data_IF_525381959997
#
_entry.id   IF_525381959997
#
_cell.length_a   1.000
_cell.length_b   1.000
_cell.length_c   1.000
_cell.angle_alpha   90.00
_cell.angle_beta   90.00
_cell.angle_gamma   90.00
#
_symmetry.space_group_name_H-M   'P 1'
#
loop_
_entity.id
_entity.type
_entity.pdbx_description
1 polymer ?
#
# COMPACT_ATOMS: atom_id res chain seq x y z
N UNK A 1 8.46 11.86 -79.38
CA UNK A 1 7.44 11.76 -78.07
C UNK A 1 8.36 11.01 -77.03
N UNK A 2 8.21 11.93 -76.02
CA UNK A 2 9.14 11.89 -74.84
C UNK A 2 8.21 11.37 -73.82
N UNK A 3 7.47 10.22 -73.02
CA UNK A 3 6.29 10.27 -72.53
C UNK A 3 7.39 10.14 -71.21
N UNK A 4 6.94 11.37 -70.15
CA UNK A 4 7.61 11.01 -68.47
C UNK A 4 5.54 10.29 -67.73
N UNK A 5 6.65 8.92 -67.57
CA UNK A 5 6.07 8.78 -66.65
C UNK A 5 6.21 8.78 -64.93
N UNK A 6 5.34 10.00 -64.25
CA UNK A 6 5.01 9.95 -63.29
C UNK A 6 5.24 9.15 -61.99
N UNK A 7 6.22 8.76 -61.62
CA UNK A 7 5.98 8.07 -60.44
C UNK A 7 5.31 8.43 -59.14
N UNK A 8 3.89 7.90 -58.71
CA UNK A 8 3.26 7.86 -57.49
C UNK A 8 3.99 7.38 -56.38
N UNK A 9 4.80 8.21 -55.42
CA UNK A 9 4.98 7.51 -54.35
C UNK A 9 3.91 7.28 -53.48
N UNK A 10 3.34 6.19 -53.25
CA UNK A 10 2.46 6.28 -51.85
C UNK A 10 3.11 6.15 -50.42
N UNK A 11 3.01 7.10 -50.30
CA UNK A 11 3.39 7.39 -48.61
C UNK A 11 2.37 6.68 -48.16
N UNK A 12 3.37 5.45 -47.28
CA UNK A 12 2.52 4.31 -46.43
C UNK A 12 2.72 5.10 -45.00
N UNK A 13 1.63 5.87 -44.49
CA UNK A 13 1.77 6.27 -43.05
C UNK A 13 1.08 4.83 -42.11
N UNK A 14 2.04 4.44 -41.44
CA UNK A 14 2.26 3.47 -40.13
C UNK A 14 1.53 4.15 -39.34
N UNK A 15 0.23 4.28 -39.13
CA UNK A 15 -0.48 4.80 -37.86
C UNK A 15 -0.01 3.67 -36.50
N UNK A 16 0.94 3.76 -35.89
CA UNK A 16 1.52 3.57 -34.64
C UNK A 16 0.16 3.60 -33.66
N UNK A 17 -0.53 2.34 -33.81
CA UNK A 17 -1.47 2.80 -31.97
C UNK A 17 -0.79 2.25 -31.32
N UNK A 18 -0.87 3.45 -30.35
CA UNK A 18 -0.33 3.52 -28.68
C UNK A 18 -1.67 2.68 -27.72
N UNK A 19 -1.32 1.26 -28.05
CA UNK A 19 -2.18 0.59 -26.75
C UNK A 19 -1.90 1.06 -25.46
N UNK A 20 -2.47 2.12 -24.66
CA UNK A 20 -2.49 2.34 -23.76
C UNK A 20 -2.89 1.42 -23.06
N UNK A 21 -2.86 0.45 -22.56
CA UNK A 21 -3.17 -0.60 -21.30
C UNK A 21 -3.75 0.45 -20.15
N UNK A 22 -4.79 0.09 -19.68
CA UNK A 22 -5.43 0.49 -18.20
C UNK A 22 -3.65 0.52 -17.09
N UNK A 23 -4.09 1.72 -16.85
CA UNK A 23 -2.82 2.28 -16.32
C UNK A 23 -3.48 2.29 -15.06
N UNK A 24 -3.15 1.01 -14.17
CA UNK A 24 -4.14 0.99 -12.42
C UNK A 24 -3.39 1.80 -11.65
N UNK A 25 -3.56 3.47 -11.48
CA UNK A 25 -3.12 4.70 -11.19
C UNK A 25 -3.02 3.97 -9.42
N UNK A 26 -1.85 3.96 -9.53
CA UNK A 26 -1.81 4.38 -7.66
C UNK A 26 -2.24 5.43 -7.17
N UNK A 27 -3.21 5.17 -6.39
CA UNK A 27 -4.28 6.55 -5.74
C UNK A 27 -3.69 6.75 -4.96
N UNK A 28 -3.19 8.12 -4.83
CA UNK A 28 -2.71 8.76 -3.16
C UNK A 28 -3.86 9.35 -2.90
N UNK A 29 -3.91 9.19 -1.34
CA UNK A 29 -5.01 9.93 -0.54
C UNK A 29 -4.42 10.49 0.44
N UNK A 30 -5.05 11.57 1.15
CA UNK A 30 -4.33 12.09 2.52
C UNK A 30 -5.41 12.84 3.32
N UNK A 31 -5.10 12.35 4.80
CA UNK A 31 -6.20 12.69 5.27
C UNK A 31 -5.87 12.60 7.00
N UNK A 32 -6.86 12.88 8.05
CA UNK A 32 -6.86 12.97 9.27
C UNK A 32 -7.04 11.22 9.58
N UNK A 33 -6.55 10.38 10.30
CA UNK A 33 -6.60 9.51 10.88
C UNK A 33 -7.99 9.08 11.85
N UNK A 34 -8.84 9.18 11.73
CA UNK A 34 -10.13 8.76 12.39
C UNK A 34 -10.15 7.95 13.58
N UNK A 35 -9.76 6.47 12.88
CA UNK A 35 -10.16 5.22 13.56
C UNK A 35 -8.63 4.69 13.64
N UNK A 36 -8.46 4.07 14.45
CA UNK A 36 -7.65 2.93 14.24
C UNK A 36 -8.50 1.55 14.70
N UNK A 37 -8.44 0.16 14.07
CA UNK A 37 -9.13 -0.92 13.92
C UNK A 37 -8.53 -1.97 14.65
N UNK A 38 -7.48 -1.64 14.02
CA UNK A 38 -6.27 -2.70 14.70
C UNK A 38 -4.92 -2.23 14.08
N UNK A 39 -3.71 -2.98 14.21
CA UNK A 39 -2.22 -2.23 13.84
C UNK A 39 -1.77 -2.17 12.71
N UNK A 40 -2.51 -3.28 11.84
CA UNK A 40 -2.45 -2.69 10.13
C UNK A 40 -3.82 -2.15 9.66
N UNK A 41 -4.78 -1.58 10.39
CA UNK A 41 -6.02 -1.19 9.65
C UNK A 41 -6.52 0.04 9.99
N UNK A 42 -6.03 1.11 9.26
CA UNK A 42 -6.41 2.74 9.96
C UNK A 42 -7.88 3.67 9.01
N UNK A 43 -8.62 4.28 9.41
CA UNK A 43 -8.96 4.87 8.57
C UNK A 43 -8.85 6.10 8.47
N UNK A 44 -8.62 6.68 7.02
CA UNK A 44 -8.33 7.70 6.55
C UNK A 44 -8.97 8.57 5.82
N UNK A 45 -9.71 9.69 6.80
CA UNK A 45 -10.38 10.83 6.03
C UNK A 45 -11.80 9.87 5.56
N UNK A 46 -12.42 9.03 6.64
CA UNK A 46 -13.44 7.84 6.50
C UNK A 46 -13.29 7.24 5.36
N UNK A 47 -12.28 6.50 4.94
CA UNK A 47 -11.77 5.80 3.73
C UNK A 47 -10.42 4.46 4.90
N UNK A 48 -11.07 3.22 4.77
CA UNK A 48 -10.52 2.50 5.56
C UNK A 48 -9.49 1.87 4.52
N UNK A 49 -8.24 1.82 5.17
CA UNK A 49 -6.92 1.39 4.78
C UNK A 49 -6.50 0.15 5.56
N UNK A 50 -6.11 -1.01 4.63
CA UNK A 50 -5.32 -2.03 5.05
C UNK A 50 -3.77 -1.69 4.73
N UNK A 51 -3.08 -1.85 5.73
CA UNK A 51 -1.22 -1.82 5.71
C UNK A 51 -0.87 -2.71 4.91
N UNK A 52 -0.30 -2.83 3.58
CA UNK A 52 0.26 -3.34 2.73
C UNK A 52 1.49 -4.22 3.30
N UNK A 53 1.22 -5.52 3.49
CA UNK A 53 1.89 -6.51 4.07
C UNK A 53 2.70 -6.25 5.48
N UNK A 54 1.95 -5.89 6.02
CA UNK A 54 1.66 -5.62 7.81
C UNK A 54 0.74 -6.81 8.18
N UNK A 55 1.36 -7.52 9.18
CA UNK A 55 0.82 -8.80 9.51
C UNK A 55 0.40 -8.68 11.33
N UNK A 56 -0.27 -8.35 11.66
CA UNK A 56 -0.76 -7.76 13.39
C UNK A 56 -1.51 -8.69 13.70
N UNK A 57 -1.20 -9.03 15.22
CA UNK A 57 -1.63 -9.75 16.12
C UNK A 57 -3.56 -9.43 16.26
N UNK A 58 -4.23 -10.57 16.16
CA UNK A 58 -5.54 -10.45 16.14
C UNK A 58 -6.00 -9.32 17.73
N UNK A 59 -6.89 -8.21 17.36
CA UNK A 59 -7.24 -7.55 18.28
C UNK A 59 -8.00 -8.32 19.56
N UNK A 60 -8.48 -9.19 19.28
CA UNK A 60 -8.99 -10.36 20.06
C UNK A 60 -8.41 -10.51 21.86
N UNK A 61 -6.77 -10.72 20.99
CA UNK A 61 -5.66 -10.84 22.11
C UNK A 61 -5.14 -10.04 22.47
N UNK A 62 -4.40 -9.93 24.14
CA UNK A 62 -3.55 -9.03 24.60
C UNK A 62 -2.94 -8.13 23.80
N UNK A 63 -2.01 -9.10 23.11
CA UNK A 63 -1.08 -8.75 22.33
C UNK A 63 -1.45 -7.51 21.19
N UNK A 64 -2.47 -8.31 20.38
CA UNK A 64 -3.50 -7.34 19.53
C UNK A 64 -4.03 -6.23 19.87
N UNK A 65 -4.71 -6.16 21.29
CA UNK A 65 -4.79 -4.80 21.97
C UNK A 65 -3.84 -3.81 22.27
N UNK A 66 -2.65 -4.27 22.65
CA UNK A 66 -1.04 -3.23 22.29
C UNK A 66 -0.95 -3.01 21.61
N UNK A 67 -0.95 -3.88 20.04
CA UNK A 67 -0.67 -3.63 19.26
C UNK A 67 -1.38 -2.34 18.62
N UNK A 68 -2.63 -2.16 18.56
CA UNK A 68 -3.53 -1.32 18.05
C UNK A 68 -3.18 0.13 19.06
N UNK A 69 -3.45 -0.15 20.16
CA UNK A 69 -2.79 1.04 21.23
C UNK A 69 -1.86 1.71 20.89
N UNK A 70 -0.53 1.08 20.31
CA UNK A 70 0.72 1.08 19.93
C UNK A 70 -0.20 2.61 18.74
N UNK A 71 -0.36 1.91 17.83
CA UNK A 71 -0.77 2.52 16.44
C UNK A 71 -1.72 3.33 16.78
N UNK A 72 -2.48 3.69 17.56
CA UNK A 72 -3.87 4.36 17.83
C UNK A 72 -3.04 5.73 18.78
N UNK A 73 -2.02 5.71 19.53
CA UNK A 73 -0.66 6.80 19.52
C UNK A 73 0.39 7.61 18.59
N UNK A 74 0.29 6.65 17.98
CA UNK A 74 1.13 7.16 17.06
C UNK A 74 0.21 8.16 16.04
N UNK A 75 -0.87 7.47 15.28
CA UNK A 75 -1.30 8.27 14.06
C UNK A 75 -2.73 8.40 14.53
N UNK A 76 -3.56 8.50 15.74
CA UNK A 76 -4.72 8.98 15.85
C UNK A 76 -4.69 10.67 15.55
N UNK A 77 -5.66 11.42 14.54
CA UNK A 77 -6.32 12.57 14.77
C UNK A 77 -4.75 12.96 14.12
N UNK A 78 -3.73 12.70 13.65
CA UNK A 78 -2.59 12.66 12.33
C UNK A 78 -2.92 12.62 10.94
N UNK A 79 -2.29 13.43 10.39
CA UNK A 79 -2.40 13.39 9.09
C UNK A 79 -1.58 12.50 8.00
N UNK A 80 -1.99 11.47 7.50
CA UNK A 80 -1.15 10.65 7.14
C UNK A 80 -1.74 10.65 4.85
N UNK A 81 -0.33 9.84 4.08
CA UNK A 81 -0.56 10.48 2.80
C UNK A 81 -0.49 8.68 3.03
N UNK A 82 -1.40 7.85 2.33
CA UNK A 82 -1.55 6.77 1.79
C UNK A 82 -1.39 6.22 0.16
N UNK A 83 -0.36 5.72 0.16
CA UNK A 83 -0.33 5.16 -1.66
C UNK A 83 -0.90 3.85 -1.38
N UNK A 84 -2.27 4.12 -2.70
CA UNK A 84 -3.19 2.66 -2.58
C UNK A 84 -2.65 1.81 -3.88
N UNK A 85 -2.51 0.86 -3.66
CA UNK A 85 -2.33 0.15 -4.82
C UNK A 85 -3.33 -0.54 -5.65
N UNK A 86 -4.64 0.06 -5.78
CA UNK A 86 -5.67 -0.27 -6.36
C UNK A 86 -6.45 -2.07 -5.96
N UNK A 87 -5.50 -2.88 -5.11
CA UNK A 87 -6.48 -4.04 -4.15
C UNK A 87 -7.51 -3.60 -3.27
N UNK A 88 -8.13 -4.42 -2.84
CA UNK A 88 -9.27 -4.29 -2.02
C UNK A 88 -9.46 -5.63 -1.48
N UNK A 89 -9.41 -5.25 -0.04
CA UNK A 89 -10.19 -6.80 1.01
C UNK A 89 -11.09 -6.49 1.86
N UNK A 90 -12.03 -6.77 1.53
CA UNK A 90 -13.42 -6.55 2.39
C UNK A 90 -14.31 -4.91 2.19
N UNK A 91 -13.81 -4.02 3.32
CA UNK A 91 -14.18 -2.75 2.88
C UNK A 91 -13.13 -1.95 2.88
N UNK A 92 -11.82 -2.45 2.39
CA UNK A 92 -10.57 -1.71 2.77
C UNK A 92 -10.21 -1.61 1.65
N UNK A 93 -9.39 -0.51 1.14
CA UNK A 93 -8.63 -0.32 0.24
C UNK A 93 -6.74 -0.72 0.64
N UNK A 94 -6.07 -1.36 0.14
CA UNK A 94 -4.67 -1.83 0.44
C UNK A 94 -3.64 -0.62 -0.20
N UNK A 95 -2.93 -0.40 0.70
CA UNK A 95 -1.84 0.66 0.68
C UNK A 95 -0.51 1.00 1.55
N UNK A 96 0.45 1.62 1.29
CA UNK A 96 1.20 2.04 2.58
C UNK A 96 0.91 3.61 3.10
N UNK A 97 0.80 3.54 4.04
CA UNK A 97 0.26 5.18 4.64
C UNK A 97 2.16 5.44 5.52
N UNK A 98 1.69 6.86 5.34
CA UNK A 98 2.93 7.63 5.79
C UNK A 98 2.80 8.92 6.68
N UNK A 99 3.32 8.76 7.89
CA UNK A 99 3.24 9.86 8.65
C UNK A 99 4.58 10.60 8.76
N UNK A 100 4.53 11.72 8.76
CA UNK A 100 5.95 12.72 8.25
C UNK A 100 7.07 11.95 7.38
N UNK A 101 6.54 11.59 6.42
CA UNK A 101 7.16 10.92 5.58
C UNK A 101 7.53 9.09 5.77
N UNK A 102 7.57 9.00 6.64
CA UNK A 102 7.86 7.65 7.80
C UNK A 102 7.00 6.60 7.17
N UNK A 103 6.78 5.77 7.15
CA UNK A 103 6.35 4.26 6.81
C UNK A 103 5.93 3.85 8.05
N UNK A 104 4.66 4.03 8.66
CA UNK A 104 3.83 3.30 9.72
C UNK A 104 3.75 2.11 10.17
N UNK A 105 3.98 1.22 8.75
CA UNK A 105 4.06 0.21 8.94
C UNK A 105 5.01 -0.63 9.34
N UNK A 106 6.23 -0.27 8.68
CA UNK A 106 7.13 -0.28 9.17
C UNK A 106 7.82 0.36 10.47
N UNK A 107 6.83 1.46 11.14
CA UNK A 107 7.69 1.58 12.41
C UNK A 107 6.77 0.58 13.23
N UNK A 108 5.55 0.01 13.05
CA UNK A 108 4.86 -0.94 13.67
C UNK A 108 5.96 -2.23 13.83
N UNK A 109 6.00 -2.73 12.91
CA UNK A 109 7.34 -3.90 12.74
C UNK A 109 8.66 -3.79 13.56
N UNK A 110 8.63 -2.72 13.43
CA UNK A 110 10.60 -2.42 14.40
C UNK A 110 10.32 -2.25 15.67
N UNK A 111 8.83 -1.84 15.72
CA UNK A 111 8.49 -1.68 17.63
C UNK A 111 8.14 -3.03 17.94
N UNK A 112 7.89 -3.94 17.40
CA UNK A 112 7.42 -5.54 17.76
C UNK A 112 6.30 -5.39 17.92
N UNK A 113 5.60 -5.11 17.46
CA UNK A 113 3.73 -4.93 16.91
C UNK A 113 3.17 -5.43 15.95
N UNK A 114 4.21 -5.83 14.72
CA UNK A 114 3.81 -6.62 14.28
C UNK A 114 4.60 -7.18 13.35
N UNK A 115 4.54 -8.50 12.32
CA UNK A 115 5.59 -9.09 11.01
C UNK A 115 5.19 -8.77 10.06
N UNK A 116 6.38 -9.21 9.14
CA UNK A 116 6.03 -9.26 7.95
C UNK A 116 5.38 -9.98 7.10
N UNK A 117 4.25 -9.56 5.92
CA UNK A 117 3.62 -10.35 5.18
C UNK A 117 4.25 -10.18 3.83
N UNK A 118 5.53 -11.46 3.86
CA UNK A 118 6.24 -11.47 2.37
C UNK A 118 5.49 -11.71 1.25
N UNK A 119 4.20 -12.35 1.29
CA UNK A 119 3.26 -12.71 0.19
C UNK A 119 3.00 -11.05 -0.37
N UNK A 120 2.26 -10.22 0.47
CA UNK A 120 2.07 -9.16 0.33
C UNK A 120 3.12 -7.87 0.12
N UNK A 121 3.67 -7.72 1.19
CA UNK A 121 5.27 -7.05 1.35
C UNK A 121 6.40 -7.16 0.17
N UNK A 122 6.38 -8.44 -0.55
CA UNK A 122 7.62 -8.31 -1.25
C UNK A 122 9.04 -8.32 -0.05
N UNK A 123 8.65 -8.79 1.26
CA UNK A 123 9.79 -8.69 2.16
C UNK A 123 10.01 -7.58 2.46
N UNK A 124 9.46 -5.98 2.31
CA UNK A 124 9.58 -4.91 2.90
C UNK A 124 9.96 -4.34 4.30
N UNK A 125 9.45 -5.89 5.34
CA UNK A 125 9.64 -5.22 6.56
C UNK A 125 10.26 -6.51 7.53
N UNK A 126 10.74 -7.24 6.60
CA UNK A 126 11.15 -8.06 7.33
C UNK A 126 12.34 -8.55 8.44
N UNK A 127 13.58 -7.01 7.72
CA UNK A 127 14.63 -6.76 8.48
C UNK A 127 14.56 -6.08 10.09
N UNK A 128 13.38 -5.61 10.13
CA UNK A 128 12.81 -4.64 11.01
C UNK A 128 12.29 -5.59 12.38
N UNK A 129 11.65 -6.72 11.65
CA UNK A 129 10.81 -7.96 12.55
C UNK A 129 11.86 -8.08 13.81
N UNK A 130 11.71 -7.65 14.89
CA UNK A 130 12.29 -8.08 16.25
C UNK A 130 11.80 -9.79 16.51
N UNK A 131 13.38 -10.58 17.41
CA UNK A 131 13.16 -12.11 18.05
C UNK A 131 11.89 -11.68 18.82
N UNK A 132 11.78 -10.68 19.55
CA UNK A 132 10.49 -11.03 20.44
C UNK A 132 9.10 -11.04 19.99
N UNK A 133 8.97 -10.13 18.88
CA UNK A 133 8.22 -10.26 17.89
C UNK A 133 7.61 -11.76 17.31
N UNK A 134 8.44 -12.00 16.47
CA UNK A 134 8.61 -13.42 15.88
C UNK A 134 8.22 -14.73 17.00
N UNK A 135 8.43 -14.81 17.82
CA UNK A 135 8.22 -15.52 18.95
C UNK A 135 6.91 -15.32 19.84
N UNK A 136 6.17 -14.33 19.48
CA UNK A 136 5.05 -14.17 20.14
C UNK A 136 3.63 -14.08 19.24
N UNK A 137 3.96 -13.19 18.28
CA UNK A 137 3.22 -13.16 17.07
C UNK A 137 3.20 -14.05 16.04
N UNK A 138 1.75 -14.70 15.99
CA UNK A 138 1.38 -15.87 14.93
C UNK A 138 0.97 -14.85 13.56
N UNK A 139 1.67 -15.90 12.66
CA UNK A 139 1.44 -15.33 11.48
C UNK A 139 0.47 -15.86 10.91
N UNK A 140 -0.32 -15.27 10.26
CA UNK A 140 -1.64 -15.37 9.11
C UNK A 140 -1.56 -16.40 8.06
#
# INVERSE_FOLDING_TARGET
MIVRGRLAIWKLVILMGLLSGPAFADRTIEGRVTVVRDVDTIVVAGTPVRLNGVDGPEVSTRIGREARTFMTRLVRGETVTCQLNGERTYDRWVGVCYLDGQDIGAIAVANGHALDCRRYSGGRYRDLETPAARSRIQRA
#
